data_IF_596729960138
#
_entry.id   IF_596729960138
#
_cell.length_a   1.000
_cell.length_b   1.000
_cell.length_c   1.000
_cell.angle_alpha   90.00
_cell.angle_beta   90.00
_cell.angle_gamma   90.00
#
_symmetry.space_group_name_H-M   'P 1'
#
loop_
_entity.id
_entity.type
_entity.pdbx_description
1 polymer ?
#
# COMPACT_ATOMS: atom_id res chain seq x y z
N UNK A 1 -2.45 20.75 -9.74
CA UNK A 1 -2.50 21.10 -8.50
C UNK A 1 -3.62 22.38 -8.35
N UNK A 2 -4.13 22.61 -9.13
CA UNK A 2 -5.30 23.65 -9.31
C UNK A 2 -6.60 23.30 -8.81
N UNK A 3 -7.16 22.28 -8.87
CA UNK A 3 -8.22 21.34 -8.42
C UNK A 3 -8.09 20.68 -7.20
N UNK A 4 -6.42 20.74 -6.76
CA UNK A 4 -6.51 19.97 -5.11
C UNK A 4 -6.50 21.30 -3.96
N UNK A 5 -6.07 22.78 -4.64
CA UNK A 5 -5.81 23.61 -4.12
C UNK A 5 -7.78 24.35 -4.01
N UNK A 6 -8.33 23.78 -4.69
CA UNK A 6 -9.70 24.52 -5.02
C UNK A 6 -10.65 23.35 -3.80
N UNK A 7 -10.29 22.23 -4.19
CA UNK A 7 -10.95 21.27 -3.05
C UNK A 7 -10.47 21.23 -1.26
N UNK A 8 -9.51 21.23 -1.57
CA UNK A 8 -8.70 21.91 -0.37
C UNK A 8 -9.31 23.16 0.34
N UNK A 9 -9.45 23.80 -0.27
CA UNK A 9 -9.90 25.60 0.36
C UNK A 9 -11.67 25.92 0.39
N UNK A 10 -11.99 24.48 -0.11
CA UNK A 10 -13.30 24.35 0.38
C UNK A 10 -13.37 23.80 1.60
N UNK A 11 -14.41 24.53 2.96
CA UNK A 11 -14.62 23.84 4.02
C UNK A 11 -15.93 22.92 3.71
N UNK A 12 -16.81 23.20 2.73
CA UNK A 12 -17.70 22.64 2.88
C UNK A 12 -17.70 20.95 1.75
N UNK A 13 -16.31 20.64 1.06
CA UNK A 13 -16.28 19.88 0.46
C UNK A 13 -15.68 18.43 1.74
N UNK A 14 -16.51 17.88 0.98
CA UNK A 14 -16.67 16.45 1.94
C UNK A 14 -15.50 15.66 2.20
N UNK A 15 -14.18 15.59 1.35
CA UNK A 15 -12.81 16.00 1.22
C UNK A 15 -11.80 16.38 2.31
N UNK A 16 -12.72 17.70 2.41
CA UNK A 16 -11.55 18.63 3.11
C UNK A 16 -12.22 18.02 4.71
N UNK A 17 -13.32 17.87 4.72
CA UNK A 17 -13.96 17.33 6.47
C UNK A 17 -13.44 16.38 6.48
N UNK A 18 -13.69 15.32 5.47
CA UNK A 18 -12.38 14.44 6.20
C UNK A 18 -11.16 13.96 6.37
N UNK A 19 -10.33 14.60 5.76
CA UNK A 19 -9.44 15.66 6.33
C UNK A 19 -9.19 16.26 7.47
N UNK A 20 -9.89 16.87 8.02
CA UNK A 20 -9.93 17.44 9.50
C UNK A 20 -10.20 16.53 10.32
N UNK A 21 -11.07 15.69 10.03
CA UNK A 21 -11.83 14.48 10.77
C UNK A 21 -10.62 13.32 11.26
N UNK A 22 -9.88 13.12 10.09
CA UNK A 22 -8.69 12.55 10.75
C UNK A 22 -7.73 12.89 10.82
N UNK A 23 -7.38 14.04 11.08
CA UNK A 23 -6.46 14.83 11.79
C UNK A 23 -6.69 14.75 13.53
N UNK A 24 -8.29 15.21 13.47
CA UNK A 24 -8.57 15.72 15.17
C UNK A 24 -8.74 14.21 15.76
N UNK A 25 -9.22 13.13 15.09
CA UNK A 25 -9.45 11.89 15.59
C UNK A 25 -8.78 10.58 15.36
N UNK A 26 -7.76 10.69 14.78
CA UNK A 26 -6.44 9.74 14.09
C UNK A 26 -5.33 9.81 15.25
N UNK A 27 -4.91 8.61 15.55
CA UNK A 27 -3.46 9.05 16.48
C UNK A 27 -2.58 9.59 15.66
N UNK A 28 -1.88 10.49 16.33
CA UNK A 28 -0.68 11.14 14.99
C UNK A 28 -0.32 10.49 14.70
N UNK A 29 0.60 9.55 14.69
CA UNK A 29 1.85 8.05 14.16
C UNK A 29 0.67 7.93 12.80
N UNK A 30 -0.68 7.72 12.54
CA UNK A 30 -1.31 7.27 11.87
C UNK A 30 -1.19 7.94 11.02
N UNK A 31 -1.51 9.21 11.21
CA UNK A 31 -1.68 10.69 10.63
C UNK A 31 -0.30 11.15 9.87
N UNK A 32 0.32 10.82 10.49
CA UNK A 32 1.89 10.59 10.02
C UNK A 32 2.55 10.02 9.15
N UNK A 33 2.07 8.64 9.14
CA UNK A 33 2.26 7.58 7.94
C UNK A 33 1.61 7.81 6.87
N UNK A 34 0.53 8.25 6.81
CA UNK A 34 -0.32 8.72 5.78
C UNK A 34 0.28 10.02 5.00
N UNK A 35 0.50 10.54 5.79
CA UNK A 35 1.31 11.86 5.32
C UNK A 35 2.32 11.77 4.68
N UNK A 36 3.29 10.98 5.42
CA UNK A 36 4.79 10.58 4.80
C UNK A 36 4.93 9.68 3.91
N UNK A 37 4.29 8.43 4.08
CA UNK A 37 4.60 6.97 3.59
C UNK A 37 3.80 7.13 2.04
N UNK A 38 2.39 7.12 2.24
CA UNK A 38 1.29 7.47 1.04
C UNK A 38 1.45 9.02 0.41
N UNK A 39 1.55 9.44 0.76
CA UNK A 39 1.27 11.16 -0.01
C UNK A 39 2.68 11.73 0.19
N UNK A 40 3.50 11.62 0.72
CA UNK A 40 5.32 11.74 0.03
C UNK A 40 6.01 11.17 -0.73
N UNK A 41 6.06 9.64 0.04
CA UNK A 41 6.87 8.38 -0.34
C UNK A 41 6.48 8.10 -1.90
N UNK A 42 5.25 7.67 -1.31
CA UNK A 42 4.22 6.71 -2.51
C UNK A 42 3.80 7.41 -3.71
N UNK A 43 3.10 8.80 -3.53
CA UNK A 43 2.57 9.61 -4.42
C UNK A 43 3.31 10.71 -5.35
N UNK A 44 4.65 11.40 -4.46
CA UNK A 44 5.73 12.66 -5.13
C UNK A 44 6.74 11.49 -5.27
N UNK A 45 7.63 11.28 -4.61
CA UNK A 45 9.12 11.08 -4.81
C UNK A 45 9.04 9.24 -5.36
N UNK A 46 8.17 8.04 -5.08
CA UNK A 46 7.78 7.73 -6.15
C UNK A 46 7.10 7.50 -7.03
N UNK A 47 6.01 8.39 -7.13
CA UNK A 47 5.31 8.70 -8.31
C UNK A 47 6.28 9.20 -9.77
N UNK A 48 7.50 9.94 -9.14
CA UNK A 48 7.71 10.91 -10.02
C UNK A 48 9.26 9.12 -10.70
N UNK A 49 9.65 8.70 -9.94
CA UNK A 49 10.28 7.10 -10.19
C UNK A 49 10.09 6.70 -11.41
N UNK A 50 8.60 6.10 -10.75
CA UNK A 50 8.08 5.19 -11.43
C UNK A 50 7.56 6.20 -12.85
N UNK A 51 7.67 6.95 -12.88
CA UNK A 51 7.30 7.84 -14.52
C UNK A 51 8.72 7.71 -14.90
N UNK A 52 9.67 8.15 -14.74
CA UNK A 52 10.89 8.07 -14.87
C UNK A 52 11.25 6.32 -15.46
N UNK A 53 10.89 5.80 -14.88
CA UNK A 53 11.14 4.09 -15.22
C UNK A 53 10.29 3.72 -16.52
N UNK A 54 9.00 4.04 -16.52
CA UNK A 54 8.05 3.89 -17.76
C UNK A 54 8.76 3.62 -18.42
N UNK A 55 9.56 5.45 -19.03
CA UNK A 55 9.64 6.09 -20.12
C UNK A 55 11.54 5.26 -20.15
N UNK A 56 12.00 4.80 -19.18
CA UNK A 56 13.78 4.19 -19.03
C UNK A 56 13.20 2.48 -19.89
N UNK A 57 12.66 2.07 -19.50
CA UNK A 57 12.12 0.65 -19.69
C UNK A 57 11.26 0.34 -20.89
N UNK A 58 10.57 1.52 -21.35
CA UNK A 58 9.81 0.76 -22.74
C UNK A 58 8.21 0.56 -22.06
N UNK A 59 8.09 0.62 -21.18
CA UNK A 59 6.76 -0.08 -20.09
C UNK A 59 6.05 0.40 -19.05
N UNK A 60 4.92 0.05 -18.90
CA UNK A 60 4.04 0.09 -17.61
C UNK A 60 4.60 -0.41 -16.60
N UNK A 61 5.33 0.73 -15.38
CA UNK A 61 5.59 0.53 -14.24
C UNK A 61 4.17 0.58 -13.13
N UNK A 62 3.92 -0.30 -12.80
CA UNK A 62 2.99 0.39 -11.42
C UNK A 62 3.17 1.10 -10.54
N UNK A 63 2.03 1.77 -9.79
CA UNK A 63 2.19 2.36 -8.68
C UNK A 63 2.08 2.06 -7.46
N UNK A 64 0.82 0.47 -7.64
CA UNK A 64 0.67 -0.14 -6.17
C UNK A 64 0.99 -1.47 -6.71
N UNK A 65 1.22 -2.08 -5.61
CA UNK A 65 1.37 -3.82 -5.74
C UNK A 65 0.37 -4.45 -4.78
N UNK A 66 -0.23 -5.00 -5.45
CA UNK A 66 -1.50 -5.68 -4.79
C UNK A 66 -0.44 -7.73 -4.46
N UNK A 67 -0.59 -7.87 -3.08
CA UNK A 67 0.17 -9.21 -3.05
C UNK A 67 -0.53 -9.90 -2.11
N UNK A 68 -0.53 -11.10 -2.78
CA UNK A 68 -0.97 -12.73 -1.60
C UNK A 68 -0.09 -13.40 -0.86
N UNK A 69 0.40 -13.01 0.29
CA UNK A 69 1.53 -13.54 1.28
C UNK A 69 0.78 -14.88 1.28
N UNK A 70 -0.48 -15.62 1.38
CA UNK A 70 -0.69 -16.97 1.90
C UNK A 70 -1.95 -17.01 1.33
N UNK A 71 -2.21 -18.13 0.66
CA UNK A 71 -3.59 -18.86 0.37
C UNK A 71 -4.44 -19.31 1.33
N UNK A 72 -3.70 -19.17 2.65
CA UNK A 72 -4.32 -19.69 4.04
C UNK A 72 -5.53 -18.56 4.67
N UNK A 73 -6.65 -19.25 4.95
CA UNK A 73 -7.60 -18.02 5.66
C UNK A 73 -8.21 -18.84 6.40
N UNK A 74 -8.58 -18.31 7.34
CA UNK A 74 -9.38 -18.83 8.92
C UNK A 74 -11.18 -18.27 8.56
N UNK A 75 -11.27 -17.14 7.54
CA UNK A 75 -12.52 -16.97 6.95
C UNK A 75 -13.59 -17.66 6.50
N UNK A 76 -14.52 -17.60 5.97
CA UNK A 76 -15.56 -18.45 4.76
C UNK A 76 -16.42 -17.45 4.38
N UNK A 77 -15.93 -16.13 3.42
CA UNK A 77 -16.41 -15.50 2.97
C UNK A 77 -17.44 -15.99 2.03
N UNK A 78 -18.71 -15.52 2.11
CA UNK A 78 -19.89 -15.87 0.83
C UNK A 78 -19.34 -15.23 -0.31
N UNK A 79 -18.40 -15.85 -1.45
CA UNK A 79 -18.55 -15.27 -2.76
C UNK A 79 -17.11 -15.29 -2.66
N UNK A 80 -16.23 -15.29 -1.74
CA UNK A 80 -15.13 -15.59 -2.29
C UNK A 80 -14.17 -16.02 -3.12
N UNK A 81 -13.63 -15.40 -3.67
CA UNK A 81 -12.52 -15.91 -4.91
C UNK A 81 -11.84 -16.57 -4.38
N UNK A 82 -10.91 -16.17 -3.22
CA UNK A 82 -9.77 -17.41 -3.37
C UNK A 82 -10.11 -18.36 -2.42
N UNK A 83 -11.46 -18.62 -1.91
CA UNK A 83 -11.79 -19.73 -1.11
C UNK A 83 -11.54 -21.07 -1.71
N UNK A 84 -10.88 -21.25 -3.31
CA UNK A 84 -11.06 -22.68 -4.15
C UNK A 84 -9.28 -23.02 -3.63
N UNK A 85 -8.62 -22.16 -3.21
CA UNK A 85 -7.40 -22.27 -3.51
C UNK A 85 -6.30 -23.21 -2.33
N UNK A 86 -7.46 -23.37 -1.04
CA UNK A 86 -6.29 -24.16 -0.24
C UNK A 86 -5.63 -23.22 0.92
N UNK A 87 -4.80 -24.18 1.40
CA UNK A 87 -3.97 -23.55 2.20
C UNK A 87 -2.40 -23.82 1.57
N UNK A 88 -1.76 -24.17 0.91
CA UNK A 88 -1.03 -24.47 -0.14
C UNK A 88 0.19 -23.69 -0.31
N UNK A 89 -0.39 -22.04 -0.89
CA UNK A 89 0.09 -21.62 -1.30
C UNK A 89 0.75 -19.98 -0.49
N UNK A 90 2.07 -19.97 -0.23
CA UNK A 90 2.45 -19.35 0.37
C UNK A 90 4.22 -19.08 -0.31
N UNK A 91 4.02 -17.06 -0.57
CA UNK A 91 5.51 -16.54 -0.67
C UNK A 91 6.14 -17.02 0.68
N UNK A 92 7.52 -17.42 0.49
CA UNK A 92 8.67 -16.98 1.56
C UNK A 92 8.66 -15.95 2.33
N UNK A 93 9.26 -15.38 3.32
CA UNK A 93 9.51 -13.92 3.88
C UNK A 93 10.68 -13.36 2.84
N UNK A 94 11.94 -14.19 2.54
CA UNK A 94 12.87 -13.57 1.66
C UNK A 94 12.02 -13.33 0.44
N UNK A 95 10.74 -14.24 -0.28
CA UNK A 95 10.29 -13.48 -1.68
C UNK A 95 10.06 -12.50 -1.27
N UNK A 96 9.23 -11.80 -0.39
CA UNK A 96 8.03 -10.89 -0.09
C UNK A 96 9.05 -9.57 0.07
N UNK A 97 10.11 -9.72 1.00
CA UNK A 97 11.22 -9.05 1.53
C UNK A 97 11.88 -8.59 -0.08
N UNK A 98 11.88 -9.38 -1.29
CA UNK A 98 12.68 -8.86 -2.47
C UNK A 98 11.84 -8.23 -3.09
N UNK A 99 10.40 -8.66 -3.03
CA UNK A 99 9.58 -8.22 -4.08
C UNK A 99 9.42 -6.44 -3.70
N UNK A 100 9.61 -6.25 -2.23
CA UNK A 100 9.35 -5.12 -1.90
C UNK A 100 10.31 -4.26 -1.82
N UNK A 101 11.62 -4.59 -1.88
CA UNK A 101 12.89 -4.24 -2.25
C UNK A 101 13.18 -4.25 -3.23
N UNK A 102 13.04 -4.81 -4.45
CA UNK A 102 12.92 -4.75 -5.86
C UNK A 102 11.99 -3.28 -6.50
N UNK A 103 10.46 -3.47 -5.83
CA UNK A 103 9.77 -2.14 -6.36
C UNK A 103 9.79 -0.76 -5.79
N UNK A 104 10.28 -0.87 -4.56
CA UNK A 104 10.90 0.19 -4.25
C UNK A 104 12.05 1.06 -5.01
N UNK A 105 12.90 -0.04 -5.54
CA UNK A 105 13.98 0.33 -6.71
C UNK A 105 13.32 0.72 -8.28
N UNK A 106 11.47 0.65 -8.14
CA UNK A 106 11.64 1.04 -9.76
C UNK A 106 10.46 2.50 -8.51
N UNK A 107 10.41 2.63 -7.54
CA UNK A 107 9.83 3.67 -6.87
C UNK A 107 8.36 3.66 -6.78
N UNK A 108 7.75 2.45 -6.18
CA UNK A 108 6.75 1.69 -5.72
C UNK A 108 6.85 1.52 -4.19
N UNK A 109 6.23 2.32 -3.58
CA UNK A 109 5.83 2.28 -1.72
C UNK A 109 4.61 2.01 -1.61
N UNK A 110 3.59 1.43 -2.50
CA UNK A 110 2.58 1.66 -2.08
C UNK A 110 2.12 -0.05 -2.41
N UNK A 111 1.48 -0.62 -1.59
CA UNK A 111 1.38 -2.23 -1.25
C UNK A 111 0.05 -2.65 -0.27
N UNK A 112 -0.79 -3.68 -1.31
CA UNK A 112 -1.80 -4.18 -1.09
C UNK A 112 -1.85 -5.40 0.12
N UNK A 113 -1.97 -6.15 1.18
CA UNK A 113 -1.62 -7.30 1.70
C UNK A 113 -2.87 -7.91 1.06
N UNK A 114 -3.54 -9.28 0.81
CA UNK A 114 -4.92 -9.63 0.12
C UNK A 114 -4.45 -11.45 0.51
N UNK A 115 -5.35 -11.82 -0.70
CA UNK A 115 -4.84 -13.37 -0.71
C UNK A 115 -6.02 -13.83 0.02
N UNK A 116 -5.82 -15.13 0.76
CA UNK A 116 -6.35 -15.49 1.70
C UNK A 116 -6.68 -14.45 3.19
N UNK A 117 -6.72 -14.87 4.51
CA UNK A 117 -6.29 -14.08 5.06
C UNK A 117 -4.89 -13.68 5.64
N UNK A 118 -4.37 -12.46 5.21
CA UNK A 118 -3.13 -12.03 5.56
C UNK A 118 -2.49 -11.92 6.91
N UNK A 119 -3.37 -11.84 7.92
CA UNK A 119 -3.29 -11.59 9.38
C UNK A 119 -3.06 -12.96 9.31
N UNK A 120 -3.00 -13.99 9.28
CA UNK A 120 -2.63 -15.23 9.69
C UNK A 120 -0.67 -15.23 9.90
N UNK A 121 -0.48 -14.63 8.82
CA UNK A 121 1.02 -14.74 9.03
C UNK A 121 1.43 -12.67 9.11
N UNK A 122 0.70 -12.85 10.48
CA UNK A 122 1.06 -11.35 11.51
C UNK A 122 1.96 -11.13 11.36
N UNK A 123 3.04 -12.03 12.32
CA UNK A 123 5.00 -11.81 12.32
C UNK A 123 5.71 -11.55 11.36
N UNK A 124 5.45 -11.97 9.98
CA UNK A 124 5.58 -12.29 9.02
C UNK A 124 5.63 -10.22 8.75
N UNK A 125 4.31 -10.20 8.41
CA UNK A 125 3.87 -9.12 8.37
C UNK A 125 4.06 -7.85 8.74
N UNK A 126 4.33 -7.88 9.93
CA UNK A 126 5.03 -6.97 10.87
C UNK A 126 6.53 -6.72 10.84
N UNK A 127 6.90 -7.83 10.43
CA UNK A 127 8.33 -7.69 10.51
C UNK A 127 9.07 -6.82 9.08
N UNK A 128 8.20 -7.18 8.26
CA UNK A 128 8.38 -6.58 6.66
C UNK A 128 7.62 -4.92 6.99
N UNK A 129 6.89 -4.64 7.77
CA UNK A 129 6.23 -3.22 7.77
C UNK A 129 7.31 -2.63 8.57
N UNK A 130 8.24 -3.16 9.53
CA UNK A 130 9.24 -2.61 10.46
C UNK A 130 10.25 -2.48 9.46
N UNK A 131 11.05 -3.04 8.51
CA UNK A 131 11.99 -3.22 7.54
C UNK A 131 11.57 -2.28 6.34
N UNK A 132 10.30 -1.88 5.99
CA UNK A 132 10.24 -1.27 4.90
C UNK A 132 8.87 0.01 5.66
N UNK A 133 9.47 0.38 6.51
CA UNK A 133 9.02 1.38 7.28
C UNK A 133 8.54 2.75 6.34
N UNK A 134 8.98 3.45 5.25
CA UNK A 134 8.99 4.33 4.13
C UNK A 134 7.90 3.72 3.44
N UNK A 135 7.17 2.48 2.84
CA UNK A 135 6.40 2.09 2.86
C UNK A 135 4.73 2.31 2.89
N UNK A 136 3.72 1.92 1.88
CA UNK A 136 2.47 2.26 3.04
C UNK A 136 1.30 0.93 2.16
#
# INVERSE_FOLDING_TARGET
>A
WDNANEVLGDPNCKWTQQIYDAFDNLHPNLVKTHVLNLGFEAGLTGFKKVKENREKYGCNVPWVILMDPTSACNLRCTGCWAAEYGYKLNLTNEELDRVITEAKALGIHFFIMTGGEPMVRKKDIMMLAEKHNDCF
#
